data_IF_254494308367
#
_entry.id   IF_254494308367
#
_cell.length_a   1.000
_cell.length_b   1.000
_cell.length_c   1.000
_cell.angle_alpha   90.00
_cell.angle_beta   90.00
_cell.angle_gamma   90.00
#
_symmetry.space_group_name_H-M   'P 1'
#
loop_
_entity.id
_entity.type
_entity.pdbx_description
1 polymer ?
#
# COMPACT_ATOMS: atom_id res chain seq x y z
N UNK A 1 4.22 18.06 5.81
CA UNK A 1 4.27 16.72 5.93
C UNK A 1 3.68 15.84 7.03
N UNK A 2 3.20 14.42 7.14
CA UNK A 2 2.63 13.59 7.59
C UNK A 2 3.66 12.98 8.55
N UNK A 3 3.66 12.73 9.73
CA UNK A 3 4.78 12.35 10.64
C UNK A 3 5.10 11.07 10.40
N UNK A 4 3.67 10.65 10.93
CA UNK A 4 3.26 9.09 10.67
C UNK A 4 4.51 8.29 9.09
N UNK A 5 3.71 9.55 8.41
CA UNK A 5 4.38 9.43 6.63
C UNK A 5 5.79 8.70 6.61
N UNK A 6 6.54 9.27 7.48
CA UNK A 6 8.15 9.76 7.57
C UNK A 6 8.85 8.81 8.57
N UNK A 7 8.24 8.32 9.95
CA UNK A 7 8.82 7.46 10.60
C UNK A 7 7.66 6.43 11.25
N UNK A 8 7.96 4.83 10.69
CA UNK A 8 6.95 4.09 10.70
C UNK A 8 7.94 2.85 11.01
N UNK A 9 6.71 1.55 11.65
CA UNK A 9 7.15 0.64 11.71
C UNK A 9 6.20 -0.73 10.85
N UNK A 10 7.29 -1.70 10.72
CA UNK A 10 6.52 -2.42 10.35
C UNK A 10 6.65 -4.02 10.35
N UNK A 11 5.57 -4.65 11.12
CA UNK A 11 5.58 -6.10 11.02
C UNK A 11 6.72 -7.31 10.34
N UNK A 12 7.25 -7.97 10.98
CA UNK A 12 8.01 -8.63 10.15
C UNK A 12 7.57 -10.52 11.27
N UNK A 13 7.09 -11.25 10.06
CA UNK A 13 6.92 -12.35 10.84
C UNK A 13 8.08 -13.84 10.21
N UNK A 14 8.63 -13.72 11.43
CA UNK A 14 9.55 -15.23 11.30
C UNK A 14 9.11 -16.55 11.70
N UNK A 15 9.91 -17.77 11.16
CA UNK A 15 9.67 -18.87 11.76
C UNK A 15 10.27 -19.46 12.96
N UNK A 16 9.23 -19.98 13.52
CA UNK A 16 9.50 -20.53 14.47
C UNK A 16 11.16 -21.40 15.02
N UNK A 17 11.99 -21.36 15.94
CA UNK A 17 12.87 -21.97 15.96
C UNK A 17 14.19 -21.66 14.83
N UNK A 18 14.28 -20.65 14.29
CA UNK A 18 15.16 -20.49 12.99
C UNK A 18 16.34 -19.27 13.84
N UNK A 19 17.34 -19.18 13.48
CA UNK A 19 18.28 -18.11 14.00
C UNK A 19 17.80 -16.94 13.14
N UNK A 20 18.08 -15.63 13.40
CA UNK A 20 17.24 -14.38 12.74
C UNK A 20 18.04 -14.49 11.07
N UNK A 21 19.34 -14.49 11.18
CA UNK A 21 20.06 -14.96 10.06
C UNK A 21 20.46 -15.60 9.11
N UNK A 22 19.90 -17.02 9.37
CA UNK A 22 19.40 -18.05 8.89
C UNK A 22 18.88 -17.89 7.33
N UNK A 23 17.89 -17.15 7.20
CA UNK A 23 17.13 -17.33 6.09
C UNK A 23 17.52 -16.14 4.40
N UNK A 24 17.71 -16.89 3.62
CA UNK A 24 18.60 -17.00 2.40
C UNK A 24 17.35 -16.42 1.73
N UNK A 25 15.82 -16.35 1.99
CA UNK A 25 15.01 -15.82 0.80
C UNK A 25 13.83 -15.04 2.20
N UNK A 26 13.07 -14.22 1.98
CA UNK A 26 12.10 -13.57 2.59
C UNK A 26 10.95 -13.29 1.44
N UNK A 27 9.22 -13.19 2.22
CA UNK A 27 8.43 -12.76 1.20
C UNK A 27 8.11 -11.10 1.95
N UNK A 28 7.61 -10.05 0.78
CA UNK A 28 7.40 -9.14 1.20
C UNK A 28 5.86 -9.15 0.62
N UNK A 29 5.05 -8.39 2.10
CA UNK A 29 3.47 -8.53 1.61
C UNK A 29 3.00 -7.01 1.39
N UNK A 30 2.60 -7.08 0.10
CA UNK A 30 2.06 -5.57 -0.10
C UNK A 30 0.01 -5.35 0.16
N UNK A 31 0.02 -4.53 0.69
CA UNK A 31 -2.11 -4.38 1.09
C UNK A 31 -2.48 -3.49 0.01
N UNK A 32 -3.92 -3.91 0.17
CA UNK A 32 -4.81 -2.95 -0.47
C UNK A 32 -4.89 -1.72 -0.37
N UNK A 33 -5.68 -1.03 -1.62
CA UNK A 33 -6.09 0.24 -1.19
C UNK A 33 -7.40 0.53 0.03
N UNK A 34 -7.19 1.79 0.73
CA UNK A 34 -7.90 2.00 1.45
C UNK A 34 -7.45 1.44 2.60
N UNK A 35 -7.37 0.38 3.34
CA UNK A 35 -6.67 -0.41 4.73
C UNK A 35 -6.28 0.56 5.90
N UNK A 36 -6.58 0.61 6.68
CA UNK A 36 -6.44 1.07 7.83
C UNK A 36 -5.92 0.22 9.05
N UNK A 37 -5.45 -1.14 9.19
CA UNK A 37 -5.01 -1.73 10.02
C UNK A 37 -4.49 -2.89 9.19
N UNK A 38 -3.46 -3.87 10.14
CA UNK A 38 -2.93 -4.96 9.39
C UNK A 38 -3.70 -6.25 9.94
N UNK A 39 -5.29 -6.28 10.26
CA UNK A 39 -6.21 -7.22 10.97
C UNK A 39 -6.23 -8.39 10.18
N UNK A 40 -6.54 -8.22 8.59
CA UNK A 40 -6.48 -9.58 8.12
C UNK A 40 -4.96 -10.08 7.28
N UNK A 41 -4.66 -9.42 6.85
CA UNK A 41 -2.66 -9.56 6.61
C UNK A 41 -1.89 -10.23 7.48
N UNK A 42 -2.50 -10.16 8.93
CA UNK A 42 -1.39 -11.24 9.75
C UNK A 42 -1.73 -12.37 9.96
N UNK A 43 -2.88 -12.73 9.03
CA UNK A 43 -3.42 -14.02 9.03
C UNK A 43 -2.95 -14.48 7.79
N UNK A 44 -2.99 -14.01 7.14
CA UNK A 44 -1.48 -14.52 5.16
C UNK A 44 -0.53 -14.13 6.01
N UNK A 45 0.14 -13.14 6.77
CA UNK A 45 1.76 -13.26 6.64
C UNK A 45 1.89 -14.34 7.56
N UNK A 46 1.32 -15.18 8.61
CA UNK A 46 1.41 -15.88 9.71
C UNK A 46 1.22 -17.39 8.68
N UNK A 47 0.33 -17.62 7.68
CA UNK A 47 0.22 -18.45 6.67
C UNK A 47 1.05 -18.52 5.41
N UNK A 48 1.82 -17.95 5.31
CA UNK A 48 2.50 -17.85 4.29
C UNK A 48 3.89 -18.30 5.08
N UNK A 49 4.36 -17.66 6.34
CA UNK A 49 5.62 -17.43 6.98
C UNK A 49 5.84 -18.80 7.73
N UNK A 50 4.12 -19.81 8.11
CA UNK A 50 4.06 -20.86 8.35
C UNK A 50 4.37 -22.35 7.59
N UNK A 51 3.80 -21.85 6.34
CA UNK A 51 3.90 -22.77 5.23
C UNK A 51 5.07 -22.74 4.38
N UNK A 52 5.87 -21.46 3.92
CA UNK A 52 6.84 -21.49 3.47
C UNK A 52 8.31 -21.64 3.87
N UNK A 53 7.91 -21.66 5.22
CA UNK A 53 9.28 -21.37 6.38
C UNK A 53 9.94 -19.86 6.02
N UNK A 54 9.52 -19.00 5.11
CA UNK A 54 10.52 -18.43 5.02
C UNK A 54 9.67 -16.75 6.03
N UNK A 55 10.52 -15.82 6.39
CA UNK A 55 9.94 -14.49 6.69
C UNK A 55 9.33 -13.56 6.01
N UNK A 56 8.46 -13.27 6.81
CA UNK A 56 7.18 -12.30 6.15
C UNK A 56 7.16 -11.00 6.70
N UNK A 57 7.52 -9.97 5.40
CA UNK A 57 7.66 -8.50 6.35
C UNK A 57 6.05 -7.69 5.64
N UNK A 58 5.79 -6.94 6.20
CA UNK A 58 4.49 -6.63 5.62
C UNK A 58 5.00 -5.06 6.35
N UNK A 59 4.84 -4.46 4.57
CA UNK A 59 4.97 -3.18 4.41
C UNK A 59 4.27 -2.29 4.19
N UNK A 60 3.48 -1.00 5.00
CA UNK A 60 2.88 0.00 4.66
C UNK A 60 3.08 0.76 3.63
N UNK A 61 2.00 0.82 2.50
CA UNK A 61 1.99 2.01 1.61
C UNK A 61 1.84 3.31 2.14
N UNK A 62 2.65 4.22 1.99
CA UNK A 62 2.60 5.11 2.11
C UNK A 62 1.16 5.69 2.69
N UNK A 63 0.81 6.92 3.85
CA UNK A 63 -0.49 7.67 4.04
C UNK A 63 -1.40 6.18 4.50
N UNK A 64 -0.90 4.98 4.47
CA UNK A 64 -1.87 3.80 4.74
C UNK A 64 -1.76 3.02 6.42
N UNK A 65 -2.41 2.84 6.59
CA UNK A 65 -2.30 1.88 8.46
C UNK A 65 -1.79 2.39 9.25
N UNK A 66 -0.27 2.49 9.35
CA UNK A 66 0.14 3.20 10.30
C UNK A 66 1.50 4.19 9.96
N UNK A 67 1.25 4.50 8.32
CA UNK A 67 1.71 5.56 7.73
C UNK A 67 0.59 6.56 7.45
N UNK A 68 -0.54 6.65 8.32
CA UNK A 68 -1.53 7.78 8.41
C UNK A 68 -1.53 8.06 9.90
N UNK A 69 -2.55 9.54 10.09
CA UNK A 69 -3.04 10.00 11.31
C UNK A 69 -3.89 9.15 11.78
N UNK A 70 -4.01 8.87 13.15
CA UNK A 70 -5.32 8.42 13.79
C UNK A 70 -6.49 9.03 13.37
N UNK A 71 -6.67 10.17 13.52
CA UNK A 71 -7.90 10.79 13.06
C UNK A 71 -8.33 10.55 11.62
N UNK A 72 -7.51 9.90 10.89
CA UNK A 72 -8.31 9.55 9.57
C UNK A 72 -9.02 8.27 9.72
N UNK A 73 -8.84 7.07 10.58
CA UNK A 73 -9.72 6.34 10.74
C UNK A 73 -10.82 6.65 12.14
N UNK A 74 -10.46 7.55 12.78
CA UNK A 74 -11.66 7.80 13.71
C UNK A 74 -13.11 7.69 13.41
N UNK A 75 -13.55 7.06 14.07
CA UNK A 75 -15.41 6.65 13.93
C UNK A 75 -16.00 7.85 14.05
N UNK A 76 -16.02 8.63 14.96
CA UNK A 76 -17.06 10.52 15.08
C UNK A 76 -16.09 10.93 13.87
N UNK A 77 -14.80 11.37 13.27
CA UNK A 77 -14.54 11.69 12.53
C UNK A 77 -15.25 11.51 11.22
N UNK A 78 -15.17 10.23 10.69
CA UNK A 78 -15.39 9.75 9.42
C UNK A 78 -17.05 9.72 9.39
N UNK A 79 -18.14 9.86 10.39
CA UNK A 79 -19.36 10.13 10.32
C UNK A 79 -19.95 11.53 10.09
N UNK A 80 -18.99 12.57 10.46
CA UNK A 80 -18.96 14.24 9.83
C UNK A 80 -18.64 14.06 8.67
N UNK A 81 -17.35 13.35 8.43
CA UNK A 81 -17.11 13.85 6.86
C UNK A 81 -18.23 12.80 5.67
N UNK A 82 -18.58 11.82 6.55
CA UNK A 82 -19.79 11.04 5.47
C UNK A 82 -21.27 12.06 5.64
N UNK A 83 -21.87 12.59 6.57
CA UNK A 83 -22.63 13.80 6.47
C UNK A 83 -22.05 14.86 5.49
N UNK A 84 -21.29 15.26 6.12
CA UNK A 84 -20.95 16.80 4.83
C UNK A 84 -20.67 15.90 3.61
N UNK A 85 -19.87 14.77 2.95
CA UNK A 85 -20.21 14.73 1.77
C UNK A 85 -21.38 14.15 1.22
N UNK A 86 -22.28 13.34 1.94
CA UNK A 86 -23.78 13.24 0.92
C UNK A 86 -24.45 14.61 1.17
N UNK A 87 -23.80 15.47 1.99
CA UNK A 87 -24.80 16.71 1.26
C UNK A 87 -24.36 17.37 0.55
N UNK A 88 -23.08 17.65 0.13
CA UNK A 88 -22.01 18.18 -0.81
C UNK A 88 -22.22 17.68 -2.52
N UNK A 89 -22.73 16.25 -1.95
CA UNK A 89 -22.79 15.57 -3.57
C UNK A 89 -24.02 15.05 -3.64
N UNK A 90 -25.19 15.92 -3.02
CA UNK A 90 -26.55 15.03 -3.89
C UNK A 90 -27.18 14.10 -3.09
N UNK A 91 -25.97 13.15 -2.20
CA UNK A 91 -26.37 11.95 -1.12
C UNK A 91 -25.85 11.05 -2.43
N UNK A 92 -25.14 11.28 -3.55
CA UNK A 92 -24.70 10.14 -4.23
C UNK A 92 -24.36 8.63 -3.50
N UNK A 93 -25.07 7.79 -4.38
CA UNK A 93 -25.36 6.30 -3.83
C UNK A 93 -23.38 5.54 -3.47
N UNK A 94 -22.67 5.90 -4.10
CA UNK A 94 -21.72 5.49 -4.10
C UNK A 94 -20.66 5.70 -2.69
N UNK A 95 -20.84 6.67 -1.88
CA UNK A 95 -20.59 7.25 -0.91
C UNK A 95 -21.36 6.88 0.45
N UNK A 96 -19.87 5.94 1.19
CA UNK A 96 -20.01 4.96 2.09
C UNK A 96 -19.14 5.40 3.38
N UNK A 97 -19.56 4.93 4.54
CA UNK A 97 -18.41 4.85 5.89
C UNK A 97 -17.54 4.87 5.38
N UNK A 98 -17.63 3.32 4.96
CA UNK A 98 -15.93 2.62 4.41
C UNK A 98 -15.02 3.66 3.55
N UNK A 99 -15.72 3.90 2.46
CA UNK A 99 -15.05 5.47 1.51
C UNK A 99 -14.38 6.66 1.80
N UNK A 100 -15.22 7.09 2.79
CA UNK A 100 -15.04 8.52 2.98
C UNK A 100 -13.67 9.34 3.49
N UNK A 101 -13.41 8.30 3.86
CA UNK A 101 -11.90 9.37 4.65
C UNK A 101 -11.16 9.27 3.33
N UNK A 102 -10.92 7.64 2.38
CA UNK A 102 -9.97 8.54 1.56
C UNK A 102 -10.68 9.26 0.34
N UNK A 103 -11.79 8.96 0.43
CA UNK A 103 -12.24 9.96 -0.57
C UNK A 103 -12.16 11.41 -0.23
N UNK A 104 -12.60 11.92 0.53
CA UNK A 104 -12.38 13.14 1.23
C UNK A 104 -10.74 13.68 1.01
N UNK A 105 -9.17 12.49 1.36
CA UNK A 105 -8.27 13.04 1.48
C UNK A 105 -7.64 13.48 -0.26
N UNK A 106 -8.36 12.25 -1.00
CA UNK A 106 -7.49 12.05 -2.65
C UNK A 106 -8.90 13.32 -2.96
N UNK A 107 -9.63 13.83 -3.01
CA UNK A 107 -11.14 14.72 -3.86
C UNK A 107 -9.84 16.32 -3.20
N UNK A 108 -9.50 16.22 -2.11
CA UNK A 108 -9.08 17.56 -1.23
C UNK A 108 -7.35 17.60 -2.09
N UNK A 109 -6.45 16.85 -2.43
CA UNK A 109 -5.60 16.29 -3.12
C UNK A 109 -5.43 15.45 -3.66
N UNK A 110 -5.47 15.16 -5.30
CA UNK A 110 -5.55 14.06 -6.09
C UNK A 110 -4.23 14.04 -5.89
N UNK A 111 -3.19 15.20 -6.35
CA UNK A 111 -2.04 14.60 -6.84
C UNK A 111 -1.05 13.26 -5.69
N UNK A 112 -1.99 13.21 -3.80
CA UNK A 112 -1.63 12.02 -3.08
C UNK A 112 -1.27 10.83 -3.27
N UNK A 113 -2.01 10.77 -4.50
CA UNK A 113 -2.04 9.11 -4.86
C UNK A 113 -1.23 8.81 -5.92
N UNK A 114 -0.02 9.62 -6.46
CA UNK A 114 0.92 9.75 -7.22
C UNK A 114 2.31 9.34 -6.22
N UNK A 115 1.99 10.75 -5.14
CA UNK A 115 3.28 10.61 -4.17
C UNK A 115 2.92 9.09 -3.34
N UNK A 116 1.91 8.80 -2.99
CA UNK A 116 1.71 7.81 -2.27
C UNK A 116 2.46 6.61 -2.92
N UNK A 117 2.06 5.99 -4.37
CA UNK A 117 3.03 5.27 -4.88
C UNK A 117 4.63 5.71 -5.41
N UNK A 118 5.12 6.69 -5.06
CA UNK A 118 6.40 7.47 -5.61
C UNK A 118 7.28 6.81 -4.22
N UNK A 119 6.68 7.26 -3.24
CA UNK A 119 7.17 7.09 -1.54
C UNK A 119 7.37 5.85 -1.55
N UNK A 120 6.27 5.20 -1.26
CA UNK A 120 6.63 3.83 -1.26
C UNK A 120 7.59 3.03 -2.45
N UNK A 121 7.46 3.52 -3.49
CA UNK A 121 8.74 2.91 -4.52
C UNK A 121 9.69 3.19 -3.70
N UNK A 122 10.07 4.02 -3.42
CA UNK A 122 11.65 5.04 -2.99
C UNK A 122 11.56 4.33 -1.50
N UNK A 123 10.84 3.72 -0.78
CA UNK A 123 11.33 3.31 0.79
C UNK A 123 11.54 1.73 0.72
N UNK A 124 10.92 1.36 -0.61
CA UNK A 124 10.73 -0.24 -0.85
C UNK A 124 12.44 -0.43 -1.00
N UNK A 125 12.58 0.67 -2.30
CA UNK A 125 13.59 0.46 -2.75
C UNK A 125 14.71 0.70 -1.86
N UNK A 126 15.09 1.66 -1.03
CA UNK A 126 15.81 1.47 0.50
C UNK A 126 15.66 -0.29 1.20
N UNK A 127 15.00 -0.30 1.78
CA UNK A 127 14.63 -1.75 2.17
C UNK A 127 15.90 -2.97 1.52
N UNK A 128 15.30 -2.97 -0.43
CA UNK A 128 16.18 -3.84 -0.49
C UNK A 128 17.69 -3.59 -0.50
N UNK A 129 17.96 -2.26 -0.70
CA UNK A 129 19.16 -1.75 -0.75
C UNK A 129 19.89 -2.47 0.68
N UNK A 130 19.04 -1.98 1.89
CA UNK A 130 19.68 -2.58 3.05
C UNK A 130 19.47 -3.57 3.16
N UNK A 131 18.74 -4.63 2.52
CA UNK A 131 18.46 -6.09 2.80
C UNK A 131 20.07 -6.98 1.91
N UNK A 132 20.49 -6.20 0.50
CA UNK A 132 21.31 -6.26 -0.25
C UNK A 132 22.36 -6.43 0.04
N UNK A 133 22.79 -5.07 1.23
CA UNK A 133 24.17 -4.96 1.56
C UNK A 133 23.95 -5.29 3.29
N UNK A 134 23.38 -5.90 3.60
CA UNK A 134 23.39 -6.67 5.25
C UNK A 134 23.48 -5.58 5.95
N UNK A 135 22.43 -5.22 6.10
CA UNK A 135 22.39 -3.48 6.87
C UNK A 135 21.12 -3.50 7.93
N UNK A 136 20.23 -4.40 6.93
CA UNK A 136 18.96 -4.93 7.80
C UNK A 136 19.16 -5.67 9.05
N UNK A 137 18.46 -5.14 10.18
CA UNK A 137 18.73 -6.12 11.87
C UNK A 137 18.20 -7.68 11.77
N UNK A 138 17.15 -8.16 10.27
CA UNK A 138 16.91 -9.28 10.72
C UNK A 138 17.10 -10.28 9.27
N UNK A 139 17.87 -9.59 7.89
CA UNK A 139 18.21 -10.62 7.09
C UNK A 139 19.66 -10.21 7.37
N UNK A 140 19.99 -11.12 6.36
CA UNK A 140 21.45 -11.51 6.24
C UNK A 140 21.82 -10.83 4.62
N UNK A 141 22.78 -10.48 4.85
CA UNK A 141 23.27 -10.07 3.17
C UNK A 141 23.00 -10.97 1.65
N UNK A 142 22.22 -10.19 0.62
CA UNK A 142 21.51 -10.79 -0.52
C UNK A 142 20.59 -11.83 0.07
N UNK A 143 20.05 -11.81 1.05
CA UNK A 143 18.72 -12.33 0.97
C UNK A 143 18.04 -12.17 -0.27
N UNK A 144 17.05 -13.23 -0.73
CA UNK A 144 16.12 -13.16 -1.70
C UNK A 144 14.83 -12.76 -1.34
N UNK A 145 14.36 -11.60 -1.80
CA UNK A 145 12.89 -11.07 -1.30
C UNK A 145 11.88 -11.20 -2.74
N UNK A 146 10.87 -12.53 -2.10
CA UNK A 146 9.84 -12.35 -3.29
C UNK A 146 8.68 -11.72 -2.54
N UNK A 147 7.92 -11.08 -3.84
CA UNK A 147 6.55 -10.15 -3.46
C UNK A 147 5.31 -10.67 -3.52
N UNK A 148 4.67 -10.86 -2.61
CA UNK A 148 2.88 -11.04 -2.15
C UNK A 148 1.99 -9.68 -2.29
N UNK A 149 1.66 -9.98 -3.06
CA UNK A 149 1.04 -8.55 -3.12
C UNK A 149 -0.56 -8.36 -3.80
N UNK A 150 -1.53 -7.42 -2.85
CA UNK A 150 -2.58 -7.45 -2.96
C UNK A 150 -3.38 -5.78 -3.69
N UNK A 151 -4.41 -6.02 -4.51
CA UNK A 151 -5.14 -5.21 -5.58
C UNK A 151 -3.82 -4.09 -5.52
N UNK A 152 -4.15 -2.38 -5.14
CA UNK A 152 -3.47 -1.47 -5.62
C UNK A 152 -1.92 -1.76 -5.09
N UNK A 153 -1.20 -2.95 -4.03
CA UNK A 153 0.22 -3.12 -4.09
C UNK A 153 0.39 -4.25 -5.39
N UNK A 154 -0.51 -4.58 -5.94
CA UNK A 154 0.24 -5.33 -7.01
C UNK A 154 0.44 -4.45 -8.20
N UNK A 155 -0.35 -3.32 -8.19
CA UNK A 155 0.03 -2.53 -9.18
C UNK A 155 1.15 -1.75 -9.13
N UNK A 156 1.88 -1.50 -7.79
CA UNK A 156 2.40 -1.07 -7.17
C UNK A 156 4.05 -1.70 -7.62
N UNK A 157 3.61 -3.08 -7.49
CA UNK A 157 4.39 -4.06 -7.48
C UNK A 157 5.24 -4.09 -8.96
N UNK A 158 4.25 -4.51 -10.13
CA UNK A 158 4.41 -4.39 -11.39
C UNK A 158 5.00 -3.27 -11.68
N UNK A 159 4.92 -2.24 -11.49
CA UNK A 159 5.81 -0.89 -11.68
C UNK A 159 7.46 -1.19 -10.88
N UNK A 160 7.51 -1.49 -9.85
CA UNK A 160 8.52 -1.51 -9.51
C UNK A 160 9.63 -3.00 -10.48
N UNK A 161 9.12 -3.92 -9.97
CA UNK A 161 9.71 -4.95 -10.95
C UNK A 161 10.19 -4.71 -12.74
N UNK A 162 9.12 -3.41 -13.18
CA UNK A 162 9.10 -2.77 -14.77
C UNK A 162 10.13 -1.90 -14.61
N UNK A 163 10.29 -1.09 -13.92
CA UNK A 163 11.48 -0.40 -13.52
C UNK A 163 12.51 -0.70 -13.32
N UNK A 164 12.86 -1.79 -12.29
CA UNK A 164 13.98 -2.63 -11.78
C UNK A 164 15.21 -1.34 -11.78
N UNK A 165 14.67 -0.41 -10.79
CA UNK A 165 16.39 0.49 -10.57
C UNK A 165 16.98 -0.51 -9.96
N UNK A 166 18.34 0.08 -10.34
CA UNK A 166 19.71 -0.32 -9.81
C UNK A 166 19.67 -2.23 -9.79
N UNK A 167 18.77 -2.96 -10.33
CA UNK A 167 18.74 -4.14 -10.75
C UNK A 167 18.45 -4.91 -9.49
N UNK A 168 17.54 -4.15 -8.15
CA UNK A 168 17.36 -4.55 -6.73
C UNK A 168 16.05 -6.07 -7.06
N UNK A 169 15.61 -5.81 -8.41
CA UNK A 169 14.00 -6.69 -8.20
C UNK A 169 14.24 -7.72 -9.47
N UNK A 170 15.82 -7.73 -9.72
CA UNK A 170 16.55 -8.69 -10.86
C UNK A 170 15.72 -10.37 -10.49
N UNK A 171 16.05 -11.04 -9.60
CA UNK A 171 15.89 -12.37 -8.96
C UNK A 171 14.18 -12.53 -8.03
N UNK A 172 13.69 -11.20 -7.73
CA UNK A 172 12.03 -11.60 -7.36
C UNK A 172 11.29 -11.84 -8.26
N UNK A 173 10.31 -12.91 -7.64
CA UNK A 173 9.23 -13.48 -7.76
C UNK A 173 8.30 -12.66 -7.16
N UNK A 174 6.82 -12.39 -8.44
CA UNK A 174 5.68 -11.80 -8.27
C UNK A 174 4.09 -12.65 -7.92
N UNK A 175 3.77 -12.36 -7.08
CA UNK A 175 2.43 -13.12 -6.93
C UNK A 175 1.50 -12.03 -6.76
N UNK A 176 0.96 -11.90 -7.83
CA UNK A 176 -0.38 -10.81 -7.63
C UNK A 176 -1.64 -11.45 -7.05
N UNK A 177 -2.61 -11.08 -5.94
CA UNK A 177 -3.67 -11.66 -5.14
C UNK A 177 -4.86 -10.61 -6.00
N UNK A 178 -5.91 -10.73 -6.61
CA UNK A 178 -6.59 -9.42 -7.14
C UNK A 178 -6.31 -8.25 -7.65
N UNK A 179 -4.89 -8.75 -8.78
CA UNK A 179 -3.88 -7.67 -9.27
C UNK A 179 -4.08 -7.72 -10.29
N UNK A 180 -3.30 -7.12 -11.42
CA UNK A 180 -3.47 -7.21 -12.61
C UNK A 180 -4.38 -5.94 -13.63
N UNK A 181 -4.61 -5.10 -13.47
CA UNK A 181 -5.24 -3.53 -13.80
C UNK A 181 -4.79 -3.88 -15.55
N UNK A 182 -6.20 -3.92 -15.76
CA UNK A 182 -6.27 -3.66 -17.38
C UNK A 182 -6.96 -2.19 -17.19
N UNK A 183 -5.97 -1.49 -17.90
CA UNK A 183 -6.45 0.34 -17.55
C UNK A 183 -7.87 0.60 -18.14
N UNK A 184 -8.19 -0.10 -19.07
CA UNK A 184 -9.31 0.26 -19.81
C UNK A 184 -10.83 -0.13 -18.78
N UNK A 185 -9.98 -1.40 -18.01
CA UNK A 185 -11.29 -2.24 -17.46
C UNK A 185 -11.30 -1.73 -15.88
N UNK A 186 -11.06 -0.70 -15.53
CA UNK A 186 -10.77 -0.55 -14.41
C UNK A 186 -11.82 0.77 -13.62
N UNK A 187 -12.67 -0.44 -12.44
CA UNK A 187 -13.41 0.69 -11.86
C UNK A 187 -12.99 1.23 -10.32
N UNK A 188 -12.96 2.50 -11.05
CA UNK A 188 -12.52 3.59 -9.74
C UNK A 188 -13.14 4.11 -9.20
N UNK A 189 -14.60 3.75 -8.92
CA UNK A 189 -15.40 4.01 -8.05
C UNK A 189 -16.00 2.43 -7.53
N UNK A 190 -16.07 2.78 -6.06
CA UNK A 190 -16.64 1.47 -5.14
C UNK A 190 -16.61 2.12 -3.46
N UNK A 191 -17.89 1.46 -2.84
CA UNK A 191 -18.48 1.64 -1.69
C UNK A 191 -17.24 1.27 -1.04
N UNK A 192 -16.90 0.53 -1.20
CA UNK A 192 -15.64 0.09 0.03
C UNK A 192 -14.30 0.86 -0.32
N UNK A 193 -14.12 1.62 -1.63
CA UNK A 193 -12.29 2.33 -1.65
C UNK A 193 -12.89 3.50 -1.80
N UNK A 194 -13.06 4.01 -2.64
CA UNK A 194 -13.60 5.46 -2.96
C UNK A 194 -14.84 5.70 -4.17
N UNK A 195 -15.75 6.76 -3.28
CA UNK A 195 -16.94 7.13 -3.89
C UNK A 195 -16.04 8.02 -5.82
N UNK A 196 -17.29 8.08 -6.07
CA UNK A 196 -17.63 8.40 -7.60
C UNK A 196 -16.93 10.00 -7.72
N UNK A 197 -17.26 10.89 -6.60
CA UNK A 197 -16.78 12.43 -6.68
C UNK A 197 -15.81 12.60 -6.68
N UNK A 198 -14.75 11.26 -5.75
CA UNK A 198 -13.03 11.14 -5.69
C UNK A 198 -13.06 11.26 -7.20
N UNK A 199 -13.31 9.96 -7.56
CA UNK A 199 -12.87 9.37 -8.97
C UNK A 199 -12.75 10.36 -9.76
N UNK A 200 -13.82 11.11 -9.73
CA UNK A 200 -14.28 12.52 -11.13
C UNK A 200 -12.67 12.99 -10.76
N UNK A 201 -13.12 13.74 -9.65
CA UNK A 201 -11.94 14.37 -9.50
C UNK A 201 -10.36 14.12 -9.66
N UNK A 202 -9.61 13.08 -9.19
CA UNK A 202 -8.33 12.05 -9.88
C UNK A 202 -8.61 12.13 -11.30
N UNK A 203 -9.29 11.73 -12.05
CA UNK A 203 -9.43 11.59 -13.36
C UNK A 203 -9.07 12.65 -14.13
N UNK A 204 -10.06 13.88 -13.60
CA UNK A 204 -9.96 15.27 -14.13
C UNK A 204 -8.84 15.44 -13.88
N UNK A 205 -8.02 15.72 -12.73
CA UNK A 205 -6.49 16.07 -12.08
C UNK A 205 -5.46 15.56 -13.19
N UNK A 206 -5.37 14.12 -13.34
CA UNK A 206 -4.68 13.38 -14.25
C UNK A 206 -4.68 13.33 -15.51
N UNK A 207 -5.75 13.61 -15.64
CA UNK A 207 -5.74 14.09 -17.87
C UNK A 207 -5.99 15.07 -18.15
N UNK A 208 -5.78 16.44 -17.18
CA UNK A 208 -5.82 17.36 -17.48
C UNK A 208 -4.59 18.80 -16.94
N UNK A 209 -4.54 17.95 -15.53
CA UNK A 209 -3.33 18.87 -14.70
C UNK A 209 -2.20 18.49 -14.46
N UNK A 210 -2.59 17.11 -14.09
CA UNK A 210 -0.93 17.02 -13.90
C UNK A 210 0.30 16.76 -14.78
N UNK A 211 1.22 17.58 -14.66
CA UNK A 211 2.10 17.33 -15.57
C UNK A 211 2.71 19.04 -16.31
N UNK A 212 1.33 20.14 -15.65
CA UNK A 212 1.53 21.28 -16.18
C UNK A 212 2.05 21.82 -14.89
N UNK A 213 2.34 21.51 -13.54
CA UNK A 213 3.36 21.98 -12.91
C UNK A 213 4.53 22.65 -12.78
#
# INVERSE_FOLDING_TARGET
>A
SINENICFEYPVFTPSGRNRYSNDEAILLLHGLNERSWSKYLTWAEYLCNNSGKPVILFPISFHINRAPLSWSNPRTMMDLLNFRREKYNNDRSISFANVALSNRLSQKPERFYFSGRQTWADLSTLFEEIMEGKHPLFKEGTKIDIFSYSIGAFLSQIALMTNQKNLYTNTKLFMFCGGSIFNSMQGASRSIMDKPAFNIIQDYYLHQFGND
#
